data_IF_586474978903
#
_entry.id   IF_586474978903
#
_cell.length_a   1.000
_cell.length_b   1.000
_cell.length_c   1.000
_cell.angle_alpha   90.00
_cell.angle_beta   90.00
_cell.angle_gamma   90.00
#
_symmetry.space_group_name_H-M   'P 1'
#
loop_
_entity.id
_entity.type
_entity.pdbx_description
1 polymer ?
#
# COMPACT_ATOMS: atom_id res chain seq x y z
N UNK A 1 5.75 6.21 -17.62
CA UNK A 1 4.81 5.33 -16.50
C UNK A 1 4.25 4.49 -17.05
N UNK A 2 5.03 3.24 -16.89
CA UNK A 2 4.31 1.94 -16.84
C UNK A 2 4.59 0.74 -15.65
N UNK A 3 3.79 0.69 -14.56
CA UNK A 3 3.78 -0.09 -13.81
C UNK A 3 2.54 -0.27 -12.29
N UNK A 4 1.88 -0.67 -13.46
CA UNK A 4 0.64 -1.52 -12.83
C UNK A 4 0.72 -2.99 -13.50
N UNK A 5 1.30 -4.17 -12.86
CA UNK A 5 0.74 -5.22 -13.41
C UNK A 5 -0.57 -5.56 -12.60
N UNK A 6 -1.42 -5.04 -13.72
CA UNK A 6 -3.03 -5.07 -13.45
C UNK A 6 -3.80 -5.94 -12.92
N UNK A 7 -3.09 -7.40 -13.22
CA UNK A 7 -3.92 -8.61 -12.34
C UNK A 7 -3.44 -8.74 -10.57
N UNK A 8 -2.04 -8.41 -10.53
CA UNK A 8 -1.80 -8.38 -8.94
C UNK A 8 -2.20 -7.71 -8.04
N UNK A 9 -2.37 -6.15 -8.60
CA UNK A 9 -3.04 -5.01 -7.98
C UNK A 9 -4.41 -5.52 -7.18
N UNK A 10 -5.15 -5.93 -8.53
CA UNK A 10 -6.44 -5.57 -8.02
C UNK A 10 -6.83 -7.50 -7.15
N UNK A 11 -5.43 -8.12 -6.80
CA UNK A 11 -6.20 -9.35 -6.43
C UNK A 11 -5.50 -8.65 -4.51
N UNK A 12 -4.57 -8.25 -4.43
CA UNK A 12 -4.22 -7.36 -3.03
C UNK A 12 -5.71 -6.48 -2.83
N UNK A 13 -6.27 -5.63 -3.79
CA UNK A 13 -7.15 -4.76 -3.50
C UNK A 13 -8.78 -5.83 -3.18
N UNK A 14 -9.02 -7.00 -3.87
CA UNK A 14 -10.19 -7.37 -3.49
C UNK A 14 -10.04 -8.83 -2.93
N UNK A 15 -8.91 -9.37 -1.84
CA UNK A 15 -8.91 -10.00 -0.48
C UNK A 15 -9.96 -9.72 0.43
N UNK A 16 -11.17 -11.04 0.66
CA UNK A 16 -12.22 -11.35 1.57
C UNK A 16 -12.63 -10.00 2.05
N UNK A 17 -14.04 -10.63 1.70
CA UNK A 17 -15.38 -10.15 2.44
C UNK A 17 -15.72 -8.62 3.05
N UNK A 18 -14.89 -7.77 2.03
CA UNK A 18 -15.79 -6.30 2.36
C UNK A 18 -14.61 -5.23 2.83
N UNK A 19 -12.87 -6.04 3.06
CA UNK A 19 -12.27 -4.84 3.74
C UNK A 19 -10.86 -5.19 2.07
N UNK A 20 -11.33 -4.93 1.45
CA UNK A 20 -10.77 -4.37 0.31
C UNK A 20 -10.00 -2.97 0.42
N UNK A 21 -8.63 -2.83 0.00
CA UNK A 21 -8.03 -1.24 -0.06
C UNK A 21 -8.83 -1.08 -1.06
N UNK A 22 -9.07 0.15 -0.98
CA UNK A 22 -9.73 1.07 -1.81
C UNK A 22 -8.73 1.76 -2.65
N UNK A 23 -8.42 1.92 -3.75
CA UNK A 23 -7.42 2.66 -4.89
C UNK A 23 -7.03 3.75 -4.49
N UNK A 24 -8.49 4.94 -4.13
CA UNK A 24 -7.88 6.36 -3.49
C UNK A 24 -6.63 6.38 -2.56
N UNK A 25 -6.94 4.70 -1.35
CA UNK A 25 -6.23 4.85 0.04
C UNK A 25 -4.85 4.65 -0.73
N UNK A 26 -4.54 3.12 -1.34
CA UNK A 26 -3.37 3.59 -2.26
C UNK A 26 -2.76 4.71 -2.56
N UNK A 27 -3.37 5.45 -3.43
CA UNK A 27 -2.49 7.01 -4.12
C UNK A 27 -2.56 8.03 -2.88
N UNK A 28 -3.27 8.03 -1.47
CA UNK A 28 -3.11 8.51 -0.94
C UNK A 28 -2.06 8.27 0.12
N UNK A 29 -1.86 6.99 0.32
CA UNK A 29 -0.72 6.40 1.14
C UNK A 29 0.93 7.00 0.37
N UNK A 30 1.09 6.69 -1.47
CA UNK A 30 2.23 7.19 -1.69
C UNK A 30 2.45 8.69 -2.29
N UNK A 31 1.07 9.33 -2.28
CA UNK A 31 1.03 11.27 -1.99
C UNK A 31 1.28 11.47 -1.14
N UNK A 32 0.37 11.31 -0.29
CA UNK A 32 0.64 11.68 1.33
C UNK A 32 0.67 11.06 2.67
N UNK A 33 1.89 10.36 2.50
CA UNK A 33 2.16 9.23 3.56
C UNK A 33 2.28 10.63 5.34
N UNK A 34 1.71 9.26 5.91
CA UNK A 34 1.90 10.06 7.08
C UNK A 34 3.47 9.32 7.99
N UNK A 35 3.58 8.38 6.91
CA UNK A 35 5.23 7.74 7.48
C UNK A 35 5.57 7.23 6.55
N UNK A 36 7.33 7.00 6.20
CA UNK A 36 7.63 7.02 4.86
C UNK A 36 8.99 5.75 5.55
N UNK A 37 9.15 4.34 5.50
CA UNK A 37 10.04 3.71 5.86
C UNK A 37 10.65 2.90 4.87
N UNK A 38 12.10 3.11 4.81
CA UNK A 38 12.84 1.98 3.93
C UNK A 38 13.41 0.75 4.88
N UNK A 39 12.95 -0.35 4.21
CA UNK A 39 13.18 -1.57 4.22
C UNK A 39 14.14 -2.02 3.19
N UNK A 40 15.11 -3.21 3.94
CA UNK A 40 15.92 -3.92 3.17
C UNK A 40 15.88 -4.05 1.90
N UNK A 41 16.92 -4.47 1.26
CA UNK A 41 16.96 -4.74 -0.34
C UNK A 41 15.84 -3.41 -1.18
N UNK A 42 16.01 -2.09 -1.13
CA UNK A 42 16.23 -1.07 -1.40
C UNK A 42 14.54 -0.59 -1.73
N UNK A 43 13.57 -1.62 -0.41
CA UNK A 43 12.27 -1.16 -1.02
C UNK A 43 11.81 -0.26 0.21
N UNK A 44 10.32 0.46 -0.10
CA UNK A 44 10.37 1.53 0.67
C UNK A 44 8.53 1.57 0.99
N UNK A 45 8.35 1.60 2.05
CA UNK A 45 7.13 1.26 2.66
C UNK A 45 6.50 2.73 3.02
N UNK A 46 5.39 3.33 2.45
CA UNK A 46 4.47 4.82 2.42
C UNK A 46 3.10 4.19 3.34
N UNK A 47 3.31 4.64 4.33
CA UNK A 47 2.12 4.41 5.76
C UNK A 47 1.27 5.69 5.22
N UNK A 48 0.01 4.78 4.93
CA UNK A 48 -1.39 6.35 4.97
C UNK A 48 -1.86 6.24 5.85
N UNK A 49 -3.49 7.04 5.94
CA UNK A 49 -4.15 6.67 6.87
C UNK A 49 -5.29 5.53 6.76
N UNK A 50 -5.12 5.18 5.31
CA UNK A 50 -6.24 3.94 5.75
C UNK A 50 -5.46 2.65 4.85
N UNK A 51 -4.25 2.69 4.06
CA UNK A 51 -3.47 2.05 3.84
C UNK A 51 -1.71 1.82 4.07
N UNK A 52 -1.15 1.02 3.83
CA UNK A 52 0.28 0.93 3.45
C UNK A 52 0.77 0.18 2.02
N UNK A 53 1.17 0.87 1.67
CA UNK A 53 1.80 0.45 0.18
C UNK A 53 3.44 0.60 -0.04
N UNK A 54 4.26 -0.79 -0.06
CA UNK A 54 5.78 -1.21 -0.11
C UNK A 54 5.64 -0.82 -2.10
N UNK A 55 6.46 0.11 -2.03
CA UNK A 55 7.29 0.00 -3.55
C UNK A 55 8.74 -0.96 -3.57
N UNK A 56 9.26 -1.25 -4.65
CA UNK A 56 10.13 -1.47 -5.20
C UNK A 56 11.72 -0.11 -5.31
N UNK A 57 12.53 -0.72 -5.51
CA UNK A 57 13.64 0.30 -5.69
C UNK A 57 13.51 1.04 -7.15
N UNK A 58 12.50 0.57 -7.65
CA UNK A 58 12.02 1.04 -9.19
C UNK A 58 10.62 1.81 -9.00
N UNK A 59 10.43 2.07 -8.02
CA UNK A 59 9.07 2.49 -7.94
C UNK A 59 7.59 1.85 -8.00
N UNK A 60 8.36 1.10 -8.35
CA UNK A 60 6.70 -0.07 -8.46
C UNK A 60 6.20 -0.44 -7.41
N UNK A 61 4.69 -0.45 -7.18
CA UNK A 61 3.99 -1.23 -5.80
C UNK A 61 4.14 -2.62 -5.83
N UNK A 62 4.96 -3.10 -5.07
CA UNK A 62 4.90 -4.73 -5.04
C UNK A 62 4.32 -5.79 -4.29
N UNK A 63 3.26 -4.29 -3.23
CA UNK A 63 2.73 -5.09 -1.89
C UNK A 63 1.46 -3.84 -1.33
N UNK A 64 0.18 -4.18 -0.90
CA UNK A 64 -0.59 -3.55 -0.47
C UNK A 64 -1.30 -4.16 0.82
N UNK A 65 -1.68 -3.31 1.72
CA UNK A 65 -2.40 -3.77 2.79
C UNK A 65 -3.30 -2.51 3.53
N UNK A 66 -4.58 -3.06 3.71
CA UNK A 66 -5.61 -1.82 4.76
C UNK A 66 -4.72 -1.89 5.64
N UNK A 67 -4.97 -0.65 6.49
CA UNK A 67 -4.54 -0.68 8.13
C UNK A 67 -6.01 -0.39 8.74
N UNK A 68 -6.30 -1.26 9.76
CA UNK A 68 -7.30 -1.04 10.29
C UNK A 68 -7.82 0.61 10.82
N UNK A 69 -8.75 0.96 11.09
CA UNK A 69 -9.17 2.28 11.27
C UNK A 69 -8.44 2.73 13.14
N UNK A 70 -7.91 1.49 13.45
CA UNK A 70 -7.25 2.11 15.18
C UNK A 70 -5.56 1.11 14.66
N UNK A 71 -4.89 1.70 14.54
CA UNK A 71 -3.39 1.19 15.10
C UNK A 71 -3.01 0.81 16.57
N UNK A 72 -3.76 1.42 17.70
CA UNK A 72 -3.59 1.59 19.06
C UNK A 72 -4.69 0.35 19.44
N UNK A 73 -4.60 -0.84 19.16
CA UNK A 73 -4.99 -2.33 20.10
C UNK A 73 -3.37 -2.57 20.81
N UNK A 74 -3.25 -2.44 22.46
CA UNK A 74 -2.70 -2.26 22.92
C UNK A 74 -2.24 -3.85 22.89
#
# INVERSE_FOLDING_TARGET
MKGYTKHGLMQAMQRDGGRGVHPSAIVDAVRNPINVVSQPGGKTKYVGKSASVVLNNQGKIITVYGQPRNPNVK
#
